data_IF_183327497600
#
_entry.id   IF_183327497600
#
_cell.length_a   1.000
_cell.length_b   1.000
_cell.length_c   1.000
_cell.angle_alpha   90.00
_cell.angle_beta   90.00
_cell.angle_gamma   90.00
#
_symmetry.space_group_name_H-M   'P 1'
#
loop_
_entity.id
_entity.type
_entity.pdbx_description
1 polymer ?
#
# COMPACT_ATOMS: atom_id res chain seq x y z
N UNK A 1 -10.70 -16.85 -16.63
CA UNK A 1 -11.30 -15.84 -16.12
C UNK A 1 -10.97 -14.74 -16.30
N UNK A 2 -11.41 -13.74 -17.02
CA UNK A 2 -10.67 -12.54 -17.59
C UNK A 2 -10.90 -11.28 -16.20
N UNK A 3 -10.00 -11.25 -15.33
CA UNK A 3 -10.13 -10.79 -13.96
C UNK A 3 -10.46 -8.88 -13.91
N UNK A 4 -11.71 -8.42 -13.87
CA UNK A 4 -11.74 -6.94 -13.59
C UNK A 4 -11.17 -6.12 -13.71
N UNK A 5 -10.10 -5.63 -14.29
CA UNK A 5 -9.05 -4.52 -13.99
C UNK A 5 -9.64 -3.57 -13.19
N UNK A 6 -8.79 -3.15 -11.98
CA UNK A 6 -9.94 -2.18 -10.85
C UNK A 6 -9.39 -1.07 -11.06
N UNK A 7 -10.12 -0.25 -11.26
CA UNK A 7 -9.80 1.37 -11.20
C UNK A 7 -11.28 2.41 -11.83
N UNK A 8 -10.93 3.65 -11.95
CA UNK A 8 -12.11 4.40 -12.55
C UNK A 8 -11.86 4.68 -14.24
N UNK A 9 -13.13 4.50 -15.09
CA UNK A 9 -12.69 4.84 -16.22
C UNK A 9 -13.04 6.44 -16.26
N UNK A 10 -11.77 7.22 -16.22
CA UNK A 10 -11.67 8.64 -16.76
C UNK A 10 -11.64 8.70 -18.18
N UNK A 11 -12.17 10.24 -18.36
CA UNK A 11 -11.99 10.60 -19.59
C UNK A 11 -10.97 12.09 -20.10
N UNK A 12 -10.42 12.08 -20.92
CA UNK A 12 -9.50 13.14 -20.98
C UNK A 12 -10.84 14.24 -21.82
N UNK A 13 -10.04 15.19 -21.68
CA UNK A 13 -11.04 16.44 -22.34
C UNK A 13 -11.06 16.26 -23.67
N UNK A 14 -10.77 15.76 -24.12
CA UNK A 14 -10.73 15.28 -25.88
C UNK A 14 -12.17 13.59 -25.64
N UNK A 15 -12.34 13.56 -24.61
CA UNK A 15 -13.50 12.59 -24.37
C UNK A 15 -13.14 11.23 -24.67
N UNK A 16 -11.35 10.71 -24.65
CA UNK A 16 -10.77 9.73 -24.96
C UNK A 16 -10.70 9.11 -23.07
N UNK A 17 -11.47 7.66 -23.54
CA UNK A 17 -11.94 7.10 -21.96
C UNK A 17 -10.22 6.50 -22.41
N UNK A 18 -9.78 6.54 -20.17
CA UNK A 18 -8.57 5.98 -19.76
C UNK A 18 -8.65 5.39 -18.73
N UNK A 19 -8.28 4.38 -18.21
CA UNK A 19 -8.75 3.46 -16.94
C UNK A 19 -7.35 4.23 -15.74
N UNK A 20 -7.65 4.84 -14.61
CA UNK A 20 -7.05 5.47 -13.51
C UNK A 20 -7.43 4.76 -12.69
N UNK A 21 -6.65 3.76 -12.24
CA UNK A 21 -6.35 3.07 -10.81
C UNK A 21 -5.78 4.15 -9.60
N UNK A 22 -6.65 5.08 -8.97
CA UNK A 22 -5.79 6.05 -7.72
C UNK A 22 -5.49 5.53 -6.81
N UNK A 23 -4.67 4.27 -7.07
CA UNK A 23 -3.55 3.60 -6.39
C UNK A 23 -4.16 3.51 -4.96
N UNK A 24 -4.97 2.85 -4.73
CA UNK A 24 -4.70 2.62 -2.97
C UNK A 24 -3.73 1.69 -2.70
N UNK A 25 -2.39 0.93 -2.78
CA UNK A 25 -1.35 0.47 -3.13
C UNK A 25 -0.76 0.99 -1.51
N UNK A 26 -0.80 2.61 -1.40
CA UNK A 26 -0.55 2.99 -0.20
C UNK A 26 -1.23 2.89 0.81
N UNK A 27 -2.30 3.08 1.25
CA UNK A 27 -3.40 2.64 1.52
C UNK A 27 -3.29 0.96 2.54
N UNK A 28 -3.16 0.07 1.40
CA UNK A 28 -2.61 -1.07 1.90
C UNK A 28 -1.89 -1.38 2.83
N UNK A 29 -0.79 -0.41 2.84
CA UNK A 29 0.11 -0.11 4.07
C UNK A 29 -0.12 -0.14 5.23
N UNK A 30 -1.21 0.99 5.22
CA UNK A 30 -1.57 1.39 6.84
C UNK A 30 -2.67 0.58 7.78
N UNK A 31 -2.57 -0.80 7.46
CA UNK A 31 -3.09 -1.92 8.19
C UNK A 31 -2.33 -3.31 8.72
N UNK A 32 -0.93 -2.63 8.31
CA UNK A 32 0.09 -3.40 8.89
C UNK A 32 0.89 -2.56 10.12
N UNK A 33 0.02 -1.74 10.79
CA UNK A 33 0.48 -1.04 11.79
C UNK A 33 0.65 0.29 11.99
N UNK A 34 1.71 1.20 12.25
CA UNK A 34 1.60 2.11 12.58
C UNK A 34 1.64 3.12 14.26
N UNK A 35 2.09 4.77 14.02
CA UNK A 35 2.42 5.00 15.49
C UNK A 35 0.84 5.06 16.42
N UNK A 36 -0.32 4.92 16.03
CA UNK A 36 -1.39 5.13 16.75
C UNK A 36 -2.06 3.93 16.80
N UNK A 37 -1.36 2.47 16.03
CA UNK A 37 -2.25 1.54 16.54
C UNK A 37 -2.09 0.58 17.75
N UNK A 38 -3.19 0.62 18.33
CA UNK A 38 -3.92 0.29 19.70
C UNK A 38 -2.98 -1.06 19.40
N UNK A 39 -2.46 -1.44 20.82
CA UNK A 39 -1.83 -1.96 21.73
C UNK A 39 -0.04 -2.52 20.80
N UNK A 40 0.31 -1.58 20.21
CA UNK A 40 1.83 -1.59 19.40
C UNK A 40 1.64 -3.23 18.13
N UNK A 41 0.47 -2.96 17.54
CA UNK A 41 0.43 -4.13 16.29
C UNK A 41 1.48 -3.53 15.86
N UNK A 42 2.58 -4.33 14.77
CA UNK A 42 2.93 -4.31 13.89
C UNK A 42 3.03 -5.84 12.62
N UNK A 43 3.16 -5.57 11.70
CA UNK A 43 3.23 -6.49 10.71
C UNK A 43 4.29 -7.35 10.17
N UNK A 44 4.51 -5.83 9.65
CA UNK A 44 6.27 -5.76 8.90
C UNK A 44 7.56 -5.88 9.54
N UNK A 45 7.90 -6.96 10.02
CA UNK A 45 8.77 -6.81 11.19
C UNK A 45 10.16 -7.53 10.55
N UNK A 46 9.97 -8.23 9.38
CA UNK A 46 11.37 -8.79 8.68
C UNK A 46 11.41 -8.53 7.43
N UNK A 47 12.31 -8.18 6.68
CA UNK A 47 11.93 -8.27 5.06
C UNK A 47 11.04 -9.90 4.29
N UNK A 48 10.92 -10.72 4.85
CA UNK A 48 9.87 -11.90 4.34
C UNK A 48 8.51 -11.04 4.82
N UNK A 49 8.27 -10.08 5.93
CA UNK A 49 6.81 -9.83 6.10
C UNK A 49 6.58 -8.75 4.90
N UNK A 50 7.46 -7.83 4.67
CA UNK A 50 7.43 -7.09 3.07
C UNK A 50 7.48 -8.05 2.07
N UNK A 51 7.55 -9.21 2.30
CA UNK A 51 7.35 -9.71 0.71
C UNK A 51 6.17 -10.14 0.52
N UNK A 52 5.95 -11.15 1.56
CA UNK A 52 4.26 -11.58 2.09
C UNK A 52 3.25 -10.58 1.68
N UNK A 53 3.41 -9.10 2.13
CA UNK A 53 2.39 -8.22 1.94
C UNK A 53 2.78 -7.93 0.40
N UNK A 54 4.03 -8.00 -0.23
CA UNK A 54 3.86 -7.59 -2.09
C UNK A 54 3.14 -8.90 -2.68
N UNK A 55 3.18 -9.75 -1.97
CA UNK A 55 2.09 -10.95 -2.96
C UNK A 55 0.28 -10.75 -2.38
N UNK A 56 0.97 -10.25 -1.31
CA UNK A 56 -1.22 -9.74 -0.77
C UNK A 56 -1.83 -9.02 -1.29
N UNK A 57 -0.89 -7.60 -1.97
CA UNK A 57 -1.24 -6.53 -2.08
C UNK A 57 -1.48 -6.63 -3.13
N UNK A 58 -2.27 -5.33 -3.77
CA UNK A 58 -2.66 -5.05 -5.19
C UNK A 58 -1.36 -5.35 -6.34
N UNK A 59 -0.59 -5.47 -5.85
CA UNK A 59 0.65 -5.52 -6.83
C UNK A 59 1.17 -6.81 -7.30
N UNK A 60 0.48 -8.12 -6.26
CA UNK A 60 0.62 -9.62 -6.72
C UNK A 60 1.99 -10.26 -6.93
N UNK A 61 2.92 -9.32 -6.20
CA UNK A 61 4.17 -10.09 -6.66
C UNK A 61 4.67 -11.73 -5.74
N UNK A 62 5.18 -12.48 -6.60
CA UNK A 62 5.75 -13.71 -6.30
C UNK A 62 6.47 -13.17 -4.90
N UNK A 63 6.08 -13.47 -3.74
CA UNK A 63 7.02 -13.61 -2.59
C UNK A 63 8.37 -13.54 -2.87
N UNK A 64 8.64 -14.83 -3.68
CA UNK A 64 9.92 -15.46 -3.91
C UNK A 64 10.95 -13.96 -4.69
N UNK A 65 10.32 -13.88 -5.18
CA UNK A 65 10.75 -12.64 -6.30
C UNK A 65 11.18 -11.81 -5.97
N UNK A 66 10.50 -11.10 -4.33
CA UNK A 66 10.98 -9.69 -3.57
C UNK A 66 12.49 -10.20 -3.06
N UNK A 67 13.47 -9.06 -3.80
CA UNK A 67 14.93 -8.98 -2.68
C UNK A 67 14.58 -7.11 -1.56
N UNK A 68 13.99 -7.88 -0.86
CA UNK A 68 14.05 -6.97 0.43
C UNK A 68 15.14 -7.15 1.35
N UNK A 69 15.64 -5.84 1.62
CA UNK A 69 16.70 -5.81 2.74
C UNK A 69 16.03 -5.24 4.54
N UNK A 70 16.58 -5.57 5.45
CA UNK A 70 16.22 -4.71 6.50
C UNK A 70 15.74 -3.05 6.34
N UNK A 71 16.62 -2.41 5.51
CA UNK A 71 16.94 -1.22 5.23
C UNK A 71 15.06 -0.93 4.51
N UNK A 72 14.71 -1.43 3.64
CA UNK A 72 12.89 -2.31 2.76
C UNK A 72 12.08 -1.73 3.95
N UNK A 73 12.20 -2.85 5.08
CA UNK A 73 11.49 -3.07 6.25
C UNK A 73 11.07 -1.68 6.54
N UNK A 74 12.50 -0.84 7.08
CA UNK A 74 12.36 0.66 7.88
C UNK A 74 11.58 1.71 6.80
N UNK A 75 12.08 1.21 5.67
CA UNK A 75 11.68 2.51 4.24
C UNK A 75 10.09 2.33 4.25
N UNK A 76 9.44 1.24 4.57
CA UNK A 76 8.12 0.71 4.82
C UNK A 76 7.59 1.51 5.41
N UNK A 77 7.77 1.04 6.66
CA UNK A 77 7.82 1.69 7.92
C UNK A 77 7.68 2.99 7.81
N UNK A 78 8.39 3.62 7.45
CA UNK A 78 8.70 5.28 7.53
C UNK A 78 7.39 5.85 6.80
N UNK A 79 7.16 5.30 4.92
CA UNK A 79 6.01 5.52 4.61
C UNK A 79 4.59 5.30 5.19
N UNK A 80 4.57 4.44 5.73
CA UNK A 80 3.43 4.08 6.10
C UNK A 80 3.10 5.13 7.50
N UNK A 81 3.91 5.17 8.06
CA UNK A 81 3.39 6.06 9.32
C UNK A 81 3.20 7.53 8.98
N UNK A 82 4.14 8.27 7.48
CA UNK A 82 3.60 9.33 7.01
C UNK A 82 2.59 9.20 6.31
N UNK A 83 1.61 8.26 6.24
CA UNK A 83 0.43 8.06 5.33
C UNK A 83 -0.65 8.54 6.84
N UNK A 84 -0.39 7.36 7.56
CA UNK A 84 -0.77 7.49 8.92
C UNK A 84 -0.99 8.81 9.14
N UNK A 85 0.02 9.85 9.17
CA UNK A 85 -0.07 11.12 10.01
C UNK A 85 -0.89 12.32 9.02
N UNK A 86 -0.63 11.75 7.41
CA UNK A 86 -1.41 12.89 6.47
C UNK A 86 -2.68 12.17 6.76
N UNK A 87 -3.35 11.07 6.92
CA UNK A 87 -4.60 10.60 7.45
C UNK A 87 -5.43 11.40 8.29
N UNK A 88 -4.81 11.31 9.29
CA UNK A 88 -4.80 11.37 10.23
C UNK A 88 -4.61 12.89 10.81
N UNK A 89 -4.34 13.88 10.47
CA UNK A 89 -4.82 15.33 9.99
C UNK A 89 -5.48 16.00 9.63
N UNK A 90 -6.47 14.49 8.54
CA UNK A 90 -7.18 14.98 7.57
C UNK A 90 -8.63 14.51 8.46
N UNK A 91 -8.52 13.66 9.30
CA UNK A 91 -9.62 12.84 9.68
C UNK A 91 -10.13 13.63 11.02
N UNK A 92 -9.48 14.21 11.60
CA UNK A 92 -9.55 14.98 13.09
C UNK A 92 -9.32 16.61 12.61
N UNK A 93 -10.79 17.45 12.80
CA UNK A 93 -10.62 18.52 11.99
C UNK A 93 -10.51 19.64 13.62
#
# INVERSE_FOLDING_TARGET
>A
MTETAVGLILHTREGVAYRFDPGALCLELLPTGGPEAPGGYEVMRTPADLAAWAGRSRLRVDPALVEAGPGDVERARALRDALWRIASAHAHP
#
